data_IF_587807279144
#
_entry.id   IF_587807279144
#
_cell.length_a   1.000
_cell.length_b   1.000
_cell.length_c   1.000
_cell.angle_alpha   90.00
_cell.angle_beta   90.00
_cell.angle_gamma   90.00
#
_symmetry.space_group_name_H-M   'P 1'
#
loop_
_entity.id
_entity.type
_entity.pdbx_description
1 polymer ?
#
# COMPACT_ATOMS: atom_id res chain seq x y z
N UNK A 1 -14.13 -30.32 -1.79
CA UNK A 1 -14.40 -29.38 -0.48
C UNK A 1 -15.03 -28.00 -1.51
N UNK A 2 -14.09 -27.39 -1.85
CA UNK A 2 -14.39 -25.55 -2.16
C UNK A 2 -16.21 -25.49 -2.98
N UNK A 3 -16.03 -26.77 -4.15
CA UNK A 3 -17.37 -26.30 -4.31
C UNK A 3 -18.58 -26.39 -3.80
N UNK A 4 -18.06 -27.24 -2.21
CA UNK A 4 -19.48 -27.11 -1.35
C UNK A 4 -19.51 -25.60 -0.73
N UNK A 5 -18.87 -24.91 -0.37
CA UNK A 5 -18.94 -23.68 0.16
C UNK A 5 -19.16 -22.66 -0.14
N UNK A 6 -19.14 -22.57 -2.02
CA UNK A 6 -19.39 -22.01 -2.87
C UNK A 6 -21.07 -22.37 -2.92
N UNK A 7 -21.92 -23.36 -3.14
CA UNK A 7 -23.18 -23.74 -2.99
C UNK A 7 -23.96 -23.50 -1.83
N UNK A 8 -22.80 -23.60 -0.31
CA UNK A 8 -23.47 -22.96 0.75
C UNK A 8 -23.50 -21.59 1.21
N UNK A 9 -23.16 -21.01 0.58
CA UNK A 9 -23.02 -19.24 0.34
C UNK A 9 -21.77 -18.89 1.53
N UNK A 10 -21.26 -19.69 1.98
CA UNK A 10 -19.93 -19.55 2.91
C UNK A 10 -18.49 -19.25 2.23
N UNK A 11 -18.51 -18.41 1.71
CA UNK A 11 -17.26 -17.87 0.99
C UNK A 11 -16.19 -17.67 2.01
N UNK A 12 -16.35 -17.20 3.38
CA UNK A 12 -15.00 -16.99 4.39
C UNK A 12 -14.86 -18.41 4.37
N UNK A 13 -15.43 -19.75 4.42
CA UNK A 13 -14.96 -21.04 4.88
C UNK A 13 -14.12 -21.34 3.64
N UNK A 14 -15.12 -21.01 2.37
CA UNK A 14 -14.12 -21.64 0.93
C UNK A 14 -12.88 -20.81 0.52
N UNK A 15 -12.78 -19.80 0.60
CA UNK A 15 -11.43 -18.59 0.33
C UNK A 15 -10.53 -19.43 1.56
N UNK A 16 -10.66 -19.52 2.71
CA UNK A 16 -9.56 -20.54 3.71
C UNK A 16 -9.31 -21.79 3.48
N UNK A 17 -10.17 -22.49 2.63
CA UNK A 17 -10.14 -23.85 2.65
C UNK A 17 -9.02 -23.81 1.67
N UNK A 18 -9.56 -23.08 0.36
CA UNK A 18 -9.34 -22.82 -1.53
C UNK A 18 -7.07 -22.64 -0.67
N UNK A 19 -7.09 -21.63 0.36
CA UNK A 19 -5.80 -21.33 0.44
C UNK A 19 -4.93 -21.90 1.16
N UNK A 20 -5.65 -22.98 1.95
CA UNK A 20 -5.18 -23.80 3.12
C UNK A 20 -4.72 -24.98 1.91
N UNK A 21 -5.38 -25.04 1.39
CA UNK A 21 -5.59 -26.81 0.06
C UNK A 21 -4.77 -25.96 -1.23
N UNK A 22 -4.04 -25.44 -1.54
CA UNK A 22 -3.53 -24.47 -2.66
C UNK A 22 -3.12 -25.43 -3.57
N UNK A 23 -2.25 -26.60 -3.25
CA UNK A 23 -1.44 -27.46 -4.25
C UNK A 23 -2.73 -28.40 -5.25
N UNK A 24 -3.93 -28.35 -4.32
CA UNK A 24 -4.62 -29.51 -5.29
C UNK A 24 -5.97 -28.29 -5.52
N UNK A 25 -6.22 -26.92 -5.18
CA UNK A 25 -7.64 -26.69 -5.30
C UNK A 25 -7.14 -24.84 -6.24
N UNK A 26 -6.19 -24.89 -6.09
CA UNK A 26 -6.17 -23.58 -6.23
C UNK A 26 -6.63 -23.28 -8.49
N UNK A 27 -6.90 -22.40 -8.31
CA UNK A 27 -7.57 -21.16 -9.09
C UNK A 27 -7.45 -19.81 -9.57
N UNK A 28 -6.77 -19.31 -9.80
CA UNK A 28 -6.59 -17.52 -9.42
C UNK A 28 -8.14 -16.74 -9.87
N UNK A 29 -8.84 -17.43 -11.14
CA UNK A 29 -9.96 -16.62 -11.64
C UNK A 29 -11.02 -17.01 -10.34
N UNK A 30 -11.11 -18.16 -10.06
CA UNK A 30 -12.15 -18.65 -9.13
C UNK A 30 -12.35 -17.71 -7.55
N UNK A 31 -10.81 -17.97 -7.23
CA UNK A 31 -9.74 -17.54 -6.30
C UNK A 31 -10.60 -15.82 -5.87
N UNK A 32 -10.55 -15.09 -7.05
CA UNK A 32 -10.89 -13.54 -7.25
C UNK A 32 -12.27 -13.29 -7.10
N UNK A 33 -13.31 -13.81 -7.80
CA UNK A 33 -15.26 -14.13 -7.90
C UNK A 33 -15.45 -14.26 -6.26
N UNK A 34 -14.82 -15.25 -5.53
CA UNK A 34 -14.91 -15.89 -4.26
C UNK A 34 -14.48 -14.38 -3.23
N UNK A 35 -13.15 -13.89 -3.38
CA UNK A 35 -12.65 -13.16 -2.21
C UNK A 35 -12.97 -11.58 -2.69
N UNK A 36 -13.89 -11.50 -3.71
CA UNK A 36 -14.92 -9.91 -3.43
C UNK A 36 -16.36 -10.09 -2.84
N UNK A 37 -17.10 -11.60 -2.99
CA UNK A 37 -17.61 -11.71 -2.14
C UNK A 37 -17.89 -12.08 -0.54
N UNK A 38 -16.35 -12.23 0.16
CA UNK A 38 -16.15 -12.46 1.28
C UNK A 38 -16.72 -11.03 2.41
N UNK A 39 -17.35 -11.25 3.26
CA UNK A 39 -17.40 -10.07 4.55
C UNK A 39 -16.24 -9.92 5.33
N UNK A 40 -15.80 -10.71 6.02
CA UNK A 40 -14.65 -10.29 6.55
C UNK A 40 -13.53 -10.10 6.00
N UNK A 41 -13.42 -8.97 6.82
CA UNK A 41 -11.96 -8.22 6.00
C UNK A 41 -10.48 -8.78 6.46
N UNK A 42 -10.71 -9.38 7.45
CA UNK A 42 -9.50 -10.48 8.28
C UNK A 42 -9.37 -11.51 7.21
N UNK A 43 -10.06 -12.05 6.12
CA UNK A 43 -10.00 -13.09 5.58
C UNK A 43 -9.10 -12.29 4.22
N UNK A 44 -9.24 -10.57 4.11
CA UNK A 44 -8.33 -10.45 2.33
C UNK A 44 -7.00 -10.13 3.09
N UNK A 45 -6.51 -9.90 4.64
CA UNK A 45 -5.19 -9.69 4.83
C UNK A 45 -4.46 -10.89 5.02
N UNK A 46 -4.94 -11.95 4.82
CA UNK A 46 -4.51 -13.48 4.64
C UNK A 46 -4.24 -13.50 3.48
N UNK A 47 -5.56 -13.67 2.73
CA UNK A 47 -5.05 -13.41 1.53
C UNK A 47 -4.43 -12.92 0.72
N UNK A 48 -3.52 -11.39 0.83
CA UNK A 48 -3.06 -10.61 0.59
C UNK A 48 -1.46 -11.35 0.56
N UNK A 49 -1.26 -11.68 2.22
CA UNK A 49 -0.20 -12.56 2.55
C UNK A 49 0.14 -13.46 1.82
N UNK A 50 -0.61 -14.21 1.27
CA UNK A 50 -0.74 -15.54 0.93
C UNK A 50 -0.58 -15.53 -0.98
N UNK A 51 -1.21 -14.12 -1.50
CA UNK A 51 -1.79 -13.96 -2.82
C UNK A 51 -0.69 -12.55 -3.11
N UNK A 52 0.50 -12.37 -3.15
CA UNK A 52 0.91 -10.95 -3.70
C UNK A 52 0.71 -10.39 -4.64
N UNK A 53 -0.55 -10.15 -5.32
CA UNK A 53 -1.39 -10.23 -6.73
C UNK A 53 -1.38 -8.89 -6.76
N UNK A 54 -0.80 -7.97 -7.16
CA UNK A 54 -1.27 -6.46 -7.54
C UNK A 54 -2.62 -5.98 -8.23
N UNK A 55 -3.14 -6.83 -8.98
CA UNK A 55 -4.26 -7.12 -9.02
C UNK A 55 -5.33 -7.26 -8.60
N UNK A 56 -5.59 -8.43 -7.39
CA UNK A 56 -6.03 -8.41 -6.39
C UNK A 56 -6.35 -7.29 -5.33
N UNK A 57 -5.14 -6.63 -4.91
CA UNK A 57 -4.89 -5.66 -4.76
C UNK A 57 -5.93 -4.72 -4.84
N UNK A 58 -6.21 -4.06 -6.13
CA UNK A 58 -7.10 -2.58 -6.94
C UNK A 58 -7.95 -3.08 -6.41
N UNK A 59 -8.93 -4.65 -6.82
CA UNK A 59 -9.68 -4.89 -6.56
C UNK A 59 -10.61 -4.48 -5.19
N UNK A 60 -9.67 -4.93 -3.93
CA UNK A 60 -10.31 -4.72 -2.84
C UNK A 60 -10.01 -3.84 -1.95
N UNK A 61 -9.54 -2.79 -2.90
CA UNK A 61 -9.07 -1.27 -2.56
C UNK A 61 -10.21 -0.87 -1.66
N UNK A 62 -11.84 -0.82 -2.55
CA UNK A 62 -12.86 0.07 -0.69
C UNK A 62 -13.06 -0.71 0.03
N UNK A 63 -12.50 -1.64 0.41
CA UNK A 63 -12.72 -2.80 1.29
C UNK A 63 -11.96 -2.92 2.31
N UNK A 64 -10.57 -2.29 1.76
CA UNK A 64 -9.32 -2.62 3.08
C UNK A 64 -8.94 -1.08 3.96
N UNK A 65 -8.02 -1.78 4.93
CA UNK A 65 -7.70 -0.05 5.13
C UNK A 65 -6.02 -0.10 4.93
N UNK A 66 -6.18 0.45 4.18
CA UNK A 66 -4.76 1.51 3.25
C UNK A 66 -3.29 1.06 4.30
N UNK A 67 -3.40 1.86 5.58
CA UNK A 67 -2.57 1.82 6.21
C UNK A 67 -2.10 0.24 6.75
N UNK A 68 -2.60 -0.09 7.13
CA UNK A 68 -2.26 -1.88 7.78
C UNK A 68 -2.24 -2.51 6.64
N UNK A 69 -2.21 -2.23 5.05
CA UNK A 69 -1.95 -2.89 3.81
C UNK A 69 -0.19 -2.76 3.79
N UNK A 70 -0.21 -1.61 3.64
CA UNK A 70 1.19 -0.27 3.27
C UNK A 70 2.09 -1.38 5.00
N UNK A 71 1.86 -0.89 5.97
CA UNK A 71 2.71 -1.91 6.90
C UNK A 71 2.84 -3.49 6.80
N UNK A 72 2.24 -3.92 6.23
CA UNK A 72 1.99 -5.55 5.57
C UNK A 72 3.62 -5.35 4.72
N UNK A 73 2.92 -5.02 3.48
CA UNK A 73 4.08 -5.04 2.33
C UNK A 73 5.54 -4.43 2.81
N UNK A 74 5.70 -3.26 3.80
CA UNK A 74 6.75 -2.62 4.32
C UNK A 74 7.74 -3.66 5.23
N UNK A 75 6.93 -4.57 5.86
CA UNK A 75 7.70 -5.71 6.48
C UNK A 75 7.92 -6.66 5.53
N UNK A 76 7.37 -6.87 4.87
CA UNK A 76 7.74 -7.72 3.14
C UNK A 76 8.87 -7.31 2.77
N UNK A 77 9.25 -5.83 2.61
CA UNK A 77 10.38 -5.24 1.78
C UNK A 77 9.79 -5.38 0.46
N UNK A 78 8.36 -5.56 0.10
CA UNK A 78 7.80 -5.59 -1.26
C UNK A 78 7.05 -4.58 -1.41
N UNK A 79 6.90 -2.98 -0.94
CA UNK A 79 6.62 -1.75 -1.24
C UNK A 79 7.05 -1.82 -3.06
N UNK A 80 7.74 -1.94 -3.69
CA UNK A 80 7.59 -1.66 -5.55
C UNK A 80 6.77 -2.06 -5.68
N UNK A 81 6.25 -3.28 -5.66
CA UNK A 81 4.94 -4.21 -5.83
C UNK A 81 3.48 -3.57 -6.06
N UNK A 82 3.41 -3.02 -4.68
CA UNK A 82 2.47 -2.01 -4.47
C UNK A 82 2.54 -0.44 -5.26
N UNK A 83 3.44 0.29 -5.94
CA UNK A 83 3.63 1.32 -6.66
C UNK A 83 2.38 2.01 -7.03
N UNK A 84 2.06 1.38 -8.49
CA UNK A 84 0.48 1.46 -8.81
C UNK A 84 -0.63 1.82 -8.21
N UNK A 85 -0.46 0.77 -6.99
CA UNK A 85 -1.82 0.78 -6.06
C UNK A 85 -1.39 2.25 -4.75
N UNK A 86 -0.65 2.57 -4.69
CA UNK A 86 -0.27 3.99 -3.60
C UNK A 86 -0.59 5.35 -4.55
N UNK A 87 0.17 5.00 -6.20
CA UNK A 87 -0.68 6.50 -6.69
C UNK A 87 -2.20 6.67 -6.49
N UNK A 88 -2.47 5.29 -6.43
CA UNK A 88 -4.06 5.20 -7.09
C UNK A 88 -5.01 5.66 -5.65
N UNK A 89 -4.17 5.55 -4.35
CA UNK A 89 -4.96 5.58 -2.76
C UNK A 89 -3.99 7.09 -2.33
N UNK A 90 -3.01 7.75 -2.80
CA UNK A 90 -2.76 9.09 -3.09
C UNK A 90 -3.59 10.03 -2.39
N UNK A 91 -4.51 10.27 -3.28
CA UNK A 91 -5.82 11.03 -3.47
C UNK A 91 -6.37 10.98 -2.14
N UNK A 92 -6.60 9.78 -0.95
CA UNK A 92 -7.37 9.75 0.10
C UNK A 92 -6.11 10.69 1.48
N UNK A 93 -4.64 10.70 1.10
CA UNK A 93 -3.71 11.78 1.85
C UNK A 93 -3.50 11.37 3.09
N UNK A 94 -3.09 9.61 3.21
CA UNK A 94 -3.08 9.06 4.41
C UNK A 94 -1.44 8.84 4.93
N UNK A 95 -1.03 9.30 6.09
CA UNK A 95 0.21 9.16 6.52
C UNK A 95 1.25 7.88 5.78
N UNK A 96 0.85 6.40 6.10
CA UNK A 96 1.49 6.05 5.82
C UNK A 96 1.91 5.43 4.34
N UNK A 97 0.22 5.67 3.71
CA UNK A 97 0.56 5.83 1.86
C UNK A 97 1.51 6.55 1.79
N UNK A 98 1.43 8.07 2.31
CA UNK A 98 2.41 8.75 1.75
C UNK A 98 3.99 8.48 1.64
N UNK A 99 4.07 8.06 3.24
CA UNK A 99 5.59 7.51 3.73
C UNK A 99 6.03 6.61 2.95
N UNK A 100 5.39 5.48 2.73
CA UNK A 100 5.55 4.40 1.90
C UNK A 100 6.17 4.97 0.20
N UNK A 101 4.89 6.11 -0.12
CA UNK A 101 5.03 6.04 -1.60
C UNK A 101 6.44 7.04 -1.39
N UNK A 102 6.92 7.95 -0.57
CA UNK A 102 8.11 8.76 -0.65
C UNK A 102 9.28 8.10 -0.21
N UNK A 103 8.93 6.81 0.50
CA UNK A 103 10.04 6.11 0.26
C UNK A 103 10.56 5.22 -0.72
N UNK A 104 9.76 5.20 -1.88
CA UNK A 104 9.82 4.79 -3.00
C UNK A 104 10.30 5.47 -3.88
N UNK A 105 9.51 7.02 -3.92
CA UNK A 105 10.45 8.33 -4.82
C UNK A 105 11.52 8.93 -4.35
N UNK A 106 12.14 8.21 -3.23
CA UNK A 106 13.52 8.57 -3.34
C UNK A 106 14.47 8.41 -3.91
N UNK A 107 14.33 7.81 -5.01
CA UNK A 107 15.48 7.64 -6.36
C UNK A 107 14.85 8.60 -7.23
N UNK A 108 13.51 8.85 -7.13
CA UNK A 108 13.32 10.37 -8.25
C UNK A 108 12.72 11.63 -8.02
N UNK A 109 13.57 12.73 -7.64
CA UNK A 109 13.53 13.82 -7.38
C UNK A 109 12.00 14.20 -8.34
N UNK A 110 11.87 14.41 -8.91
CA UNK A 110 10.58 15.04 -10.02
C UNK A 110 9.35 15.02 -9.28
N UNK A 111 8.99 13.19 -9.07
CA UNK A 111 8.00 12.58 -9.28
C UNK A 111 7.51 13.13 -6.89
N UNK A 112 9.01 13.09 -6.78
CA UNK A 112 8.97 13.34 -4.82
C UNK A 112 8.15 14.61 -5.24
N UNK A 113 8.91 15.55 -5.36
CA UNK A 113 7.87 17.28 -5.55
C UNK A 113 6.87 17.04 -5.91
N UNK A 114 6.38 16.96 -6.95
CA UNK A 114 4.86 16.59 -7.19
C UNK A 114 3.71 15.66 -5.96
N UNK A 115 4.37 14.59 -5.40
CA UNK A 115 4.01 14.29 -4.18
C UNK A 115 3.98 14.95 -3.42
N UNK A 116 5.21 15.59 -2.78
CA UNK A 116 5.07 16.89 -1.74
C UNK A 116 4.05 18.24 -1.81
N UNK A 117 3.86 18.57 -2.83
CA UNK A 117 3.29 19.74 -3.41
C UNK A 117 1.72 19.25 -2.80
N UNK A 118 1.09 18.12 -3.27
CA UNK A 118 -0.12 17.60 -3.46
C UNK A 118 -0.81 17.03 -2.49
N UNK A 119 0.38 16.42 -1.26
CA UNK A 119 -0.09 16.17 -0.15
C UNK A 119 0.71 16.52 1.04
N UNK A 120 -0.04 17.18 1.70
CA UNK A 120 0.57 17.49 3.47
C UNK A 120 0.70 16.62 4.49
N UNK A 121 0.13 15.15 4.59
CA UNK A 121 0.15 14.70 5.80
C UNK A 121 1.36 13.45 5.57
N UNK A 122 2.67 13.62 6.11
CA UNK A 122 3.75 12.49 6.16
C UNK A 122 4.72 13.18 7.20
N UNK A 123 5.71 12.12 7.68
CA UNK A 123 6.58 12.64 8.90
C UNK A 123 7.99 13.41 8.04
N UNK A 124 7.64 14.51 7.70
CA UNK A 124 8.38 15.60 6.98
C UNK A 124 9.93 15.77 7.53
N UNK A 125 10.16 15.67 9.42
CA UNK A 125 11.37 15.39 10.10
C UNK A 125 12.15 14.12 9.65
N UNK A 126 11.79 12.83 9.77
CA UNK A 126 12.05 11.99 9.11
C UNK A 126 12.75 11.59 7.83
N UNK A 127 11.90 11.80 6.77
CA UNK A 127 12.18 11.56 5.12
C UNK A 127 13.40 13.01 4.94
N UNK A 128 13.51 14.44 5.45
CA UNK A 128 14.45 14.75 5.69
C UNK A 128 15.63 14.07 5.97
N UNK A 129 16.08 13.13 7.57
CA UNK A 129 16.77 13.02 7.79
C UNK A 129 17.54 11.74 6.99
N UNK A 130 16.44 11.24 6.33
CA UNK A 130 17.06 9.87 5.22
C UNK A 130 17.55 10.28 3.69
N UNK A 131 16.50 10.92 3.63
CA UNK A 131 17.76 12.52 2.08
C UNK A 131 18.98 12.98 2.72
N UNK A 132 19.09 13.20 3.76
CA UNK A 132 20.18 13.78 4.31
C UNK A 132 21.63 12.97 4.26
N UNK A 133 21.13 11.35 4.26
CA UNK A 133 21.88 10.31 3.99
C UNK A 133 22.20 10.13 2.62
N UNK A 134 21.16 9.86 1.94
CA UNK A 134 21.53 9.39 0.80
C UNK A 134 22.42 11.19 -0.31
N UNK A 135 23.06 10.71 -0.75
CA UNK A 135 24.32 11.34 -1.20
C UNK A 135 24.32 11.97 -2.74
N UNK A 136 22.98 12.57 -3.11
CA UNK A 136 22.74 13.38 -4.23
C UNK A 136 22.57 15.20 -4.41
N UNK A 137 23.44 15.57 -5.10
CA UNK A 137 23.45 16.75 -4.76
C UNK A 137 22.09 17.65 -5.18
N UNK A 138 21.31 17.41 -5.12
CA UNK A 138 19.68 17.71 -5.95
C UNK A 138 18.43 17.63 -4.26
N UNK A 139 19.01 16.68 -3.44
CA UNK A 139 18.01 16.78 -2.41
C UNK A 139 18.41 17.39 -1.22
N UNK A 140 19.57 18.29 -1.23
CA UNK A 140 20.12 19.12 0.11
C UNK A 140 18.84 20.93 -0.45
N UNK A 141 18.51 21.05 -2.26
CA UNK A 141 18.06 21.91 -2.36
C UNK A 141 16.18 21.92 -1.85
N UNK A 142 15.98 20.84 -2.13
CA UNK A 142 14.46 20.30 -2.00
C UNK A 142 14.08 20.58 -0.10
N UNK A 143 15.49 20.05 0.76
CA UNK A 143 15.26 20.36 2.07
C UNK A 143 15.39 21.96 2.92
N UNK A 144 16.11 22.07 2.22
CA UNK A 144 16.30 23.39 2.38
C UNK A 144 14.81 24.65 1.89
N UNK A 145 14.39 23.82 0.88
CA UNK A 145 13.18 24.67 0.37
C UNK A 145 11.87 23.92 1.37
N UNK A 146 11.90 22.88 1.96
CA UNK A 146 10.76 22.20 2.45
C UNK A 146 10.99 22.96 3.97
N UNK A 147 12.20 22.89 4.70
CA UNK A 147 12.46 23.54 6.19
C UNK A 147 11.87 25.03 6.03
N UNK A 148 12.01 25.95 4.68
CA UNK A 148 11.49 27.49 4.69
C UNK A 148 10.51 27.49 4.96
N UNK A 149 9.20 26.41 4.05
CA UNK A 149 8.17 26.10 3.76
C UNK A 149 7.09 26.37 5.31
N UNK A 150 8.00 25.27 6.33
CA UNK A 150 7.55 25.17 7.33
C UNK A 150 7.58 26.15 8.83
N UNK A 151 9.04 26.66 8.24
CA UNK A 151 8.95 27.86 9.11
C UNK A 151 8.01 28.99 8.70
N UNK A 152 8.08 29.08 7.65
CA UNK A 152 6.76 30.07 7.04
C UNK A 152 5.39 30.34 7.62
N UNK A 153 4.75 28.69 7.39
CA UNK A 153 3.69 28.39 8.41
C UNK A 153 3.35 28.16 9.71
N UNK A 154 4.74 28.46 10.19
CA UNK A 154 4.59 29.03 11.96
C UNK A 154 4.53 30.46 12.49
N UNK A 155 4.64 31.15 11.71
CA UNK A 155 4.77 32.91 11.79
C UNK A 155 3.73 33.66 11.40
N UNK A 156 2.30 32.53 11.20
CA UNK A 156 1.17 33.54 10.78
C UNK A 156 0.25 32.91 11.31
#
# INVERSE_FOLDING_TARGET
MVFLYENYGEFDNGSLAMMNHALNAWEHSRFKDIIVKVNNVEIYYKALKFYMDERLLVSLTPRIYHTRVVQMFHKADNLPLIKSYLISVQGTNNEAVNEAYNDILIEDDKSLRDSFDNFDKFDNIGLAKRLENTSFLSFGALQLIYIKKTSSELTR
#
